data_IF_979967633491
#
_entry.id   IF_979967633491
#
_cell.length_a   1.000
_cell.length_b   1.000
_cell.length_c   1.000
_cell.angle_alpha   90.00
_cell.angle_beta   90.00
_cell.angle_gamma   90.00
#
_symmetry.space_group_name_H-M   'P 1'
#
loop_
_entity.id
_entity.type
_entity.pdbx_description
1 polymer ?
#
# COMPACT_ATOMS: atom_id res chain seq x y z
N UNK A 1 10.36 -5.96 -0.30
CA UNK A 1 9.10 -7.16 -1.04
C UNK A 1 7.89 -7.18 0.29
N UNK A 2 7.00 -7.41 -0.54
CA UNK A 2 5.69 -7.72 0.26
C UNK A 2 5.15 -8.98 0.06
N UNK A 3 4.43 -10.10 0.86
CA UNK A 3 4.03 -11.15 0.21
C UNK A 3 2.05 -10.39 0.12
N UNK A 4 1.53 -10.66 -0.99
CA UNK A 4 0.22 -10.52 -1.05
C UNK A 4 -0.73 -11.65 -0.98
N UNK A 5 -1.82 -11.25 0.33
CA UNK A 5 -2.32 -12.77 0.79
C UNK A 5 -3.49 -12.17 -0.15
N UNK A 6 -3.65 -12.95 -1.29
CA UNK A 6 -5.03 -12.68 -2.22
C UNK A 6 -5.52 -13.86 -2.32
N UNK A 7 -6.46 -13.95 -1.08
CA UNK A 7 -7.29 -15.14 -0.80
C UNK A 7 -8.41 -14.89 -0.39
N UNK A 8 -9.88 -15.40 -0.47
CA UNK A 8 -10.91 -14.98 0.81
C UNK A 8 -11.15 -15.83 2.03
N UNK A 9 -9.94 -16.77 2.14
CA UNK A 9 -10.25 -17.09 3.50
C UNK A 9 -8.63 -17.23 4.53
N UNK A 10 -9.63 -16.46 5.82
CA UNK A 10 -8.24 -16.28 6.77
C UNK A 10 -7.48 -17.09 7.15
N UNK A 11 -7.82 -18.45 7.11
CA UNK A 11 -7.25 -19.70 7.35
C UNK A 11 -6.67 -19.80 6.66
N UNK A 12 -6.42 -20.00 5.42
CA UNK A 12 -5.87 -20.28 4.17
C UNK A 12 -4.90 -19.00 3.94
N UNK A 13 -5.13 -17.79 4.33
CA UNK A 13 -3.96 -16.68 4.74
C UNK A 13 -2.85 -16.73 5.44
N UNK A 14 -3.46 -17.18 6.85
CA UNK A 14 -2.20 -17.58 7.84
C UNK A 14 -1.62 -18.69 7.95
N UNK A 15 -2.36 -19.45 6.72
CA UNK A 15 -1.41 -20.81 6.79
C UNK A 15 0.29 -20.55 5.42
N UNK A 16 -0.59 -19.60 4.67
CA UNK A 16 0.35 -19.29 3.87
C UNK A 16 1.67 -18.51 4.20
N UNK A 17 1.22 -17.36 4.82
CA UNK A 17 2.00 -16.62 5.46
C UNK A 17 3.07 -17.11 6.70
N UNK A 18 2.37 -18.43 7.62
CA UNK A 18 3.20 -19.09 8.47
C UNK A 18 4.64 -19.81 7.74
N UNK A 19 3.74 -20.58 6.39
CA UNK A 19 4.50 -21.35 5.12
C UNK A 19 5.96 -20.44 4.70
N UNK A 20 5.84 -18.66 4.87
CA UNK A 20 6.42 -17.99 3.84
C UNK A 20 6.90 -17.09 5.11
N UNK A 21 6.91 -17.23 6.55
CA UNK A 21 7.62 -16.27 7.08
C UNK A 21 9.36 -16.44 7.48
N UNK A 22 9.83 -17.17 6.96
CA UNK A 22 11.72 -16.97 6.79
C UNK A 22 11.59 -16.12 5.67
N UNK A 23 11.28 -15.72 4.80
CA UNK A 23 11.29 -14.88 3.65
C UNK A 23 10.42 -13.30 3.52
N UNK A 24 9.51 -13.75 4.50
CA UNK A 24 8.47 -12.66 4.09
C UNK A 24 8.06 -11.72 5.59
N UNK A 25 9.20 -10.44 5.74
CA UNK A 25 8.08 -9.61 7.20
C UNK A 25 6.92 -9.26 7.03
N UNK A 26 6.59 -8.68 5.90
CA UNK A 26 5.15 -7.92 5.34
C UNK A 26 4.64 -8.85 4.53
N UNK A 27 2.88 -8.54 4.91
CA UNK A 27 2.19 -8.74 4.35
C UNK A 27 1.00 -7.72 4.25
N UNK A 28 0.29 -7.81 2.84
CA UNK A 28 -0.34 -7.01 1.98
C UNK A 28 -2.14 -7.82 2.50
N UNK A 29 -2.59 -7.36 2.80
CA UNK A 29 -3.98 -7.49 3.22
C UNK A 29 -5.28 -6.55 1.97
N UNK A 30 -5.47 -7.46 1.17
CA UNK A 30 -6.04 -6.79 0.24
C UNK A 30 -7.60 -6.78 0.24
N UNK A 31 -8.18 -6.33 -0.49
CA UNK A 31 -10.04 -6.29 -0.77
C UNK A 31 -10.40 -7.28 -0.54
N UNK A 32 -10.18 -8.34 -0.93
CA UNK A 32 -10.62 -9.88 -0.85
C UNK A 32 -10.84 -10.27 0.33
N UNK A 33 -9.72 -10.27 1.13
CA UNK A 33 -9.43 -10.96 2.29
C UNK A 33 -10.34 -9.71 3.36
N UNK A 34 -9.60 -8.54 3.19
CA UNK A 34 -10.06 -7.68 3.94
C UNK A 34 -11.98 -7.58 3.69
N UNK A 35 -12.59 -7.99 2.72
CA UNK A 35 -13.98 -7.67 3.02
C UNK A 35 -14.83 -9.28 3.51
N UNK A 36 -13.82 -10.14 2.95
CA UNK A 36 -14.38 -11.35 4.06
C UNK A 36 -14.24 -11.85 4.93
N UNK A 37 -12.85 -11.48 6.13
CA UNK A 37 -12.25 -11.36 7.25
C UNK A 37 -12.54 -10.08 7.70
N UNK A 38 -12.54 -9.28 7.68
CA UNK A 38 -12.83 -7.65 7.69
C UNK A 38 -11.40 -7.27 8.77
N UNK A 39 -11.51 -6.42 9.80
CA UNK A 39 -10.70 -6.10 10.94
C UNK A 39 -9.85 -7.07 10.82
N UNK A 40 -10.26 -8.50 11.47
CA UNK A 40 -9.53 -9.72 12.13
C UNK A 40 -8.62 -9.89 10.84
N UNK A 41 -8.82 -10.16 10.12
CA UNK A 41 -7.52 -10.24 8.64
C UNK A 41 -6.48 -9.45 9.05
N UNK A 42 -6.35 -7.97 9.77
CA UNK A 42 -5.27 -7.06 9.91
C UNK A 42 -4.66 -7.71 11.17
N UNK A 43 -5.62 -7.80 12.14
CA UNK A 43 -4.97 -7.99 13.79
C UNK A 43 -4.48 -9.39 13.70
N UNK A 44 -5.04 -10.44 12.91
CA UNK A 44 -4.26 -12.08 13.25
C UNK A 44 -2.92 -11.68 12.21
N UNK A 45 -2.36 -11.02 11.89
CA UNK A 45 -1.64 -10.60 11.20
C UNK A 45 0.21 -9.76 11.69
N UNK A 46 -0.45 -8.91 12.64
CA UNK A 46 -0.12 -8.01 13.41
C UNK A 46 0.12 -8.55 14.91
N UNK A 47 -0.38 -9.49 15.39
CA UNK A 47 -0.31 -10.72 16.36
C UNK A 47 0.45 -11.94 16.15
N UNK A 48 0.98 -12.41 14.76
CA UNK A 48 2.01 -12.95 14.47
C UNK A 48 3.14 -12.34 14.05
N UNK A 49 3.08 -10.98 14.18
CA UNK A 49 4.26 -10.26 14.28
C UNK A 49 4.88 -9.91 12.74
N UNK A 50 3.93 -9.72 11.84
CA UNK A 50 4.22 -9.11 10.70
C UNK A 50 3.65 -7.59 11.08
N UNK A 51 4.46 -6.99 9.93
CA UNK A 51 3.73 -5.48 9.48
C UNK A 51 2.75 -5.82 8.11
N UNK A 52 1.94 -5.17 8.84
CA UNK A 52 0.62 -5.23 7.86
C UNK A 52 0.52 -4.40 6.88
N UNK A 53 0.80 -4.38 5.49
CA UNK A 53 0.19 -3.43 4.45
C UNK A 53 -0.94 -3.73 4.19
N UNK A 54 -2.14 -3.32 4.69
CA UNK A 54 -3.56 -2.90 3.84
C UNK A 54 -3.65 -1.97 3.20
N UNK A 55 -3.89 -2.70 1.84
CA UNK A 55 -4.06 -2.50 0.09
C UNK A 55 -5.57 -1.72 0.31
N UNK A 56 -6.40 -1.11 0.66
CA UNK A 56 -7.85 -0.72 1.15
C UNK A 56 -8.16 0.46 -0.11
N UNK A 57 -7.29 1.32 -0.92
CA UNK A 57 -7.15 2.08 -1.79
C UNK A 57 -8.52 2.89 -1.10
N UNK A 58 -8.15 3.56 0.13
CA UNK A 58 -9.33 4.85 0.26
C UNK A 58 -9.88 5.23 -0.18
N UNK A 59 -11.14 5.76 -0.60
CA UNK A 59 -11.26 7.36 -1.71
C UNK A 59 -12.77 7.57 -1.26
N UNK A 60 -12.87 8.55 -0.57
CA UNK A 60 -14.17 8.98 -0.03
C UNK A 60 -14.05 10.51 0.57
N UNK A 61 -14.79 11.17 0.78
CA UNK A 61 -14.85 12.23 1.73
C UNK A 61 -13.67 12.36 2.84
N UNK A 62 -12.95 13.60 2.87
CA UNK A 62 -12.08 13.97 4.10
C UNK A 62 -12.43 13.24 5.67
N UNK A 63 -13.52 13.36 5.90
CA UNK A 63 -13.89 12.63 7.36
C UNK A 63 -14.39 11.16 7.31
N UNK A 64 -14.79 10.95 5.99
CA UNK A 64 -14.91 9.17 5.73
C UNK A 64 -13.60 8.97 5.83
N UNK A 65 -12.80 9.51 5.42
CA UNK A 65 -11.61 8.50 4.97
C UNK A 65 -10.78 8.97 6.48
N UNK A 66 -10.87 9.86 7.07
CA UNK A 66 -9.67 9.88 8.22
C UNK A 66 -10.57 8.58 9.44
N UNK A 67 -11.60 8.82 9.24
CA UNK A 67 -12.41 7.64 10.24
C UNK A 67 -11.82 6.45 10.09
N UNK A 68 -11.86 5.88 8.64
CA UNK A 68 -11.69 4.40 8.35
C UNK A 68 -9.77 4.67 8.26
N UNK A 69 -9.31 5.08 8.26
CA UNK A 69 -7.83 5.59 8.54
C UNK A 69 -7.84 5.06 10.16
N UNK A 70 -7.93 5.90 10.91
CA UNK A 70 -8.43 5.92 12.00
C UNK A 70 -8.33 4.13 13.28
N UNK A 71 -9.33 3.34 12.42
CA UNK A 71 -9.61 2.13 12.47
C UNK A 71 -8.14 1.40 12.09
N UNK A 72 -7.84 1.63 11.15
CA UNK A 72 -6.90 0.62 11.04
C UNK A 72 -5.27 1.08 11.20
N UNK A 73 -5.18 2.02 11.95
CA UNK A 73 -4.38 2.55 12.61
C UNK A 73 -4.55 1.95 14.10
N UNK A 74 -5.50 1.68 14.31
CA UNK A 74 -5.42 1.39 15.57
C UNK A 74 -5.10 -0.73 15.82
N UNK A 75 -5.40 -0.80 14.80
CA UNK A 75 -5.45 -2.71 14.27
C UNK A 75 -3.50 -2.71 14.49
N UNK A 76 -2.66 -1.69 14.12
CA UNK A 76 -1.26 -2.18 14.15
C UNK A 76 -0.84 -2.29 12.65
N UNK A 77 -1.52 -1.74 11.49
CA UNK A 77 -1.48 -1.60 10.60
C UNK A 77 0.04 -0.54 10.31
N UNK A 78 1.11 -1.45 9.32
CA UNK A 78 1.87 -0.49 9.13
C UNK A 78 2.19 0.47 7.63
N UNK A 79 1.59 0.11 6.90
CA UNK A 79 0.62 0.97 5.95
C UNK A 79 -0.59 0.42 5.53
N UNK A 80 -1.16 1.74 4.79
CA UNK A 80 -2.61 2.19 4.40
C UNK A 80 -2.43 2.53 3.08
N UNK A 81 -3.13 2.27 1.78
CA UNK A 81 -3.41 2.72 0.74
C UNK A 81 -4.54 4.00 0.86
N UNK A 82 -4.48 4.88 -0.03
CA UNK A 82 -5.28 5.75 0.17
C UNK A 82 -5.19 6.55 -1.72
N UNK A 83 -6.55 6.80 -2.27
CA UNK A 83 -6.08 7.48 -3.99
C UNK A 83 -5.56 8.83 -4.15
N UNK A 84 -4.51 9.53 -4.09
CA UNK A 84 -4.15 10.90 -4.70
C UNK A 84 -4.99 11.36 -4.93
N UNK A 85 -6.00 10.79 -5.93
CA UNK A 85 -6.72 11.50 -6.62
C UNK A 85 -8.22 12.39 -6.07
N UNK A 86 -8.24 11.85 -4.39
CA UNK A 86 -8.94 12.68 -3.40
C UNK A 86 -8.54 13.95 -2.77
N UNK A 87 -7.38 14.41 -3.58
CA UNK A 87 -7.48 15.39 -3.10
C UNK A 87 -6.66 15.68 -1.44
N UNK A 88 -5.61 16.67 -1.26
CA UNK A 88 -5.08 17.26 0.13
C UNK A 88 -5.68 16.78 0.99
N UNK A 89 -6.89 17.54 1.24
CA UNK A 89 -7.74 17.42 2.49
C UNK A 89 -8.05 16.08 2.94
N UNK A 90 -8.20 14.85 1.66
CA UNK A 90 -8.36 13.66 2.12
C UNK A 90 -7.45 12.81 2.15
N UNK A 91 -6.26 13.34 2.07
CA UNK A 91 -4.94 12.49 1.96
C UNK A 91 -4.26 12.93 3.35
N UNK A 92 -4.29 14.08 3.76
CA UNK A 92 -4.12 14.26 5.45
C UNK A 92 -5.17 13.87 6.40
N UNK A 93 -6.16 14.14 6.00
CA UNK A 93 -7.20 13.72 6.76
C UNK A 93 -7.10 12.08 7.06
N UNK A 94 -5.90 11.57 6.22
CA UNK A 94 -5.98 9.81 6.52
C UNK A 94 -4.66 9.83 6.93
N UNK A 95 -4.04 10.25 6.75
CA UNK A 95 -2.16 10.66 7.40
C UNK A 95 -2.62 10.75 8.84
N UNK A 96 -3.67 11.98 9.08
CA UNK A 96 -3.94 12.24 10.69
C UNK A 96 -4.60 11.04 11.24
N UNK A 97 -6.08 10.65 10.83
CA UNK A 97 -6.34 9.11 11.14
C UNK A 97 -6.14 8.06 11.62
N UNK A 98 -5.06 8.16 10.51
CA UNK A 98 -3.81 6.54 10.57
C UNK A 98 -3.17 6.99 11.78
N UNK A 99 -2.50 7.73 11.77
CA UNK A 99 -1.80 8.10 13.40
C UNK A 99 -2.49 8.34 14.41
N UNK A 100 -3.21 9.15 14.44
CA UNK A 100 -4.70 9.02 15.61
C UNK A 100 -5.08 7.79 16.15
N UNK A 101 -5.15 6.73 15.30
CA UNK A 101 -5.41 5.42 15.72
C UNK A 101 -4.39 4.31 16.44
N UNK A 102 -2.99 4.86 15.43
CA UNK A 102 -2.13 3.82 16.28
C UNK A 102 -1.94 4.71 17.74
N UNK A 103 -1.89 5.76 17.65
CA UNK A 103 -1.46 6.19 18.68
C UNK A 103 -2.32 6.11 20.40
N UNK A 104 -3.79 6.07 19.89
CA UNK A 104 -4.76 5.49 20.72
C UNK A 104 -5.01 4.08 21.44
N UNK A 105 -4.24 3.36 20.56
CA UNK A 105 -3.50 2.31 21.12
C UNK A 105 -2.30 1.71 21.31
N UNK A 106 -1.48 2.74 21.85
CA UNK A 106 -0.06 2.85 21.97
C UNK A 106 0.78 1.58 20.68
N UNK A 107 0.42 2.39 19.77
CA UNK A 107 1.27 1.52 18.59
C UNK A 107 2.11 2.11 18.01
N UNK A 108 3.23 1.58 17.08
CA UNK A 108 4.32 2.60 16.45
C UNK A 108 3.62 3.40 14.90
N UNK A 109 4.76 4.64 14.83
CA UNK A 109 3.63 5.25 13.91
C UNK A 109 3.62 4.59 12.59
N UNK A 110 2.69 4.37 11.94
CA UNK A 110 1.79 3.77 10.41
C UNK A 110 2.18 4.91 9.70
N UNK A 111 2.69 4.34 8.03
CA UNK A 111 2.30 4.95 6.51
C UNK A 111 1.54 4.94 5.52
N UNK A 112 1.04 6.23 5.39
CA UNK A 112 -0.16 6.42 3.97
C UNK A 112 0.72 6.27 2.77
N UNK A 113 0.43 5.39 2.13
CA UNK A 113 0.65 5.04 0.60
C UNK A 113 0.03 5.60 0.12
N UNK A 114 0.44 6.50 -1.29
CA UNK A 114 -0.86 7.49 -2.05
C UNK A 114 -0.62 6.73 -3.30
N UNK A 115 -2.04 6.18 -3.75
CA UNK A 115 -1.72 5.54 -5.13
C UNK A 115 -1.69 6.40 -6.11
N UNK A 116 -0.94 7.04 -6.83
CA UNK A 116 -0.99 7.68 -7.74
C UNK A 116 -1.48 7.38 -9.31
N UNK A 117 -1.49 6.04 -9.93
CA UNK A 117 -1.82 5.96 -10.96
C UNK A 117 -2.42 4.29 -10.77
N UNK A 118 -4.30 4.21 -11.39
CA UNK A 118 -4.00 2.80 -11.10
C UNK A 118 -2.95 1.99 -12.02
N UNK A 119 -2.34 1.06 -12.28
CA UNK A 119 -1.29 0.29 -13.04
C UNK A 119 -2.36 -0.51 -14.30
N UNK A 120 -4.09 -0.20 -14.12
CA UNK A 120 -4.51 -0.54 -15.31
C UNK A 120 -4.77 0.76 -16.00
N UNK A 121 -4.61 1.69 -15.51
CA UNK A 121 -5.31 2.73 -16.19
C UNK A 121 -3.89 3.54 -17.30
N UNK A 122 -4.20 3.44 -18.76
CA UNK A 122 -3.31 3.53 -19.57
C UNK A 122 -3.18 5.04 -19.94
N UNK A 123 -3.32 5.92 -19.16
CA UNK A 123 -3.68 7.62 -19.31
C UNK A 123 -3.16 8.56 -18.76
N UNK A 124 -2.30 8.18 -17.50
CA UNK A 124 -1.95 9.43 -16.65
C UNK A 124 -0.50 9.80 -17.52
N UNK A 125 -0.23 11.08 -18.25
CA UNK A 125 0.72 11.55 -18.21
C UNK A 125 1.14 11.72 -17.59
N UNK A 126 3.37 12.01 -17.60
CA UNK A 126 3.85 11.89 -16.74
C UNK A 126 3.81 13.40 -15.45
N UNK A 127 2.91 14.75 -16.13
CA UNK A 127 2.80 15.79 -15.52
C UNK A 127 1.29 15.32 -14.94
N UNK A 128 0.98 14.14 -14.45
CA UNK A 128 -0.67 14.13 -13.55
C UNK A 128 0.38 13.49 -12.58
N UNK A 129 1.24 12.52 -12.98
CA UNK A 129 1.97 11.49 -12.30
C UNK A 129 3.00 12.55 -11.25
N UNK A 130 3.68 13.32 -11.77
CA UNK A 130 3.88 14.21 -10.71
C UNK A 130 3.27 15.39 -9.39
N UNK A 131 2.69 15.81 -10.63
CA UNK A 131 1.62 16.49 -9.36
C UNK A 131 0.80 15.47 -8.34
N UNK A 132 0.61 14.45 -8.73
CA UNK A 132 -0.08 13.18 -7.78
C UNK A 132 1.21 12.74 -6.56
N UNK A 133 2.42 12.80 -6.94
CA UNK A 133 3.33 12.46 -5.96
C UNK A 133 4.26 14.02 -5.53
N UNK A 134 3.58 15.01 -5.74
CA UNK A 134 3.70 16.24 -5.06
C UNK A 134 2.94 16.41 -4.20
N UNK A 135 1.54 16.37 -4.59
CA UNK A 135 0.37 16.31 -3.39
C UNK A 135 0.45 15.44 -2.32
N UNK A 136 1.07 13.97 -2.68
CA UNK A 136 1.35 13.18 -1.40
C UNK A 136 2.53 13.18 -0.35
N UNK A 137 3.38 13.99 -1.12
CA UNK A 137 4.89 14.79 -0.13
C UNK A 137 4.09 15.85 0.73
N UNK A 138 3.25 16.58 -0.24
CA UNK A 138 2.74 18.22 0.45
C UNK A 138 1.82 17.85 1.72
N UNK A 139 0.64 16.47 1.41
CA UNK A 139 -0.07 15.96 2.36
C UNK A 139 0.36 14.88 3.50
N UNK A 140 1.78 14.73 3.69
CA UNK A 140 2.76 13.97 4.47
C UNK A 140 2.04 12.46 4.55
N UNK A 141 1.99 12.08 3.11
CA UNK A 141 1.59 10.64 2.99
C UNK A 141 3.44 10.00 3.08
N UNK A 142 3.74 8.72 3.52
CA UNK A 142 5.08 8.28 3.79
C UNK A 142 5.85 7.68 2.52
N UNK A 143 4.54 7.27 1.44
CA UNK A 143 5.02 7.17 0.30
C UNK A 143 3.85 6.83 -1.16
N UNK A 144 4.38 6.37 -1.83
CA UNK A 144 3.16 6.09 -3.03
C UNK A 144 3.26 4.84 -3.66
N UNK A 145 1.93 4.55 -4.22
CA UNK A 145 1.98 3.42 -4.92
C UNK A 145 2.14 3.50 -6.50
N UNK A 146 3.31 3.27 -7.19
CA UNK A 146 3.17 3.33 -8.74
C UNK A 146 3.90 2.21 -9.61
N UNK A 147 3.38 2.43 -11.04
CA UNK A 147 3.39 1.10 -12.04
C UNK A 147 5.34 1.06 -12.15
N UNK A 148 5.86 -0.09 -12.31
CA UNK A 148 7.53 0.05 -12.61
C UNK A 148 7.87 0.76 -13.81
N UNK A 149 7.22 0.93 -14.70
CA UNK A 149 7.44 2.01 -15.86
C UNK A 149 7.13 3.05 -15.38
N UNK A 150 7.32 3.67 -14.17
CA UNK A 150 7.00 5.07 -13.60
C UNK A 150 8.03 5.10 -12.61
N UNK A 151 8.66 4.63 -12.54
CA UNK A 151 9.79 4.66 -11.66
C UNK A 151 10.84 5.57 -11.87
N UNK A 152 11.15 6.02 -13.25
CA UNK A 152 11.97 6.69 -13.72
C UNK A 152 11.38 8.48 -13.60
N UNK A 153 10.22 8.52 -13.60
CA UNK A 153 9.51 9.65 -13.52
C UNK A 153 9.19 10.41 -11.90
N UNK A 154 9.03 9.21 -11.09
CA UNK A 154 9.09 9.34 -9.66
C UNK A 154 10.08 9.67 -9.12
N UNK A 155 11.33 9.16 -9.94
CA UNK A 155 12.65 9.52 -9.36
C UNK A 155 13.17 10.15 -8.63
N UNK A 156 12.56 11.78 -8.87
CA UNK A 156 13.10 12.72 -8.46
C UNK A 156 12.47 12.68 -6.42
N UNK A 157 11.38 11.90 -6.48
CA UNK A 157 10.53 12.11 -4.82
C UNK A 157 11.44 10.75 -4.39
N UNK A 158 12.65 10.46 -5.16
CA UNK A 158 13.26 9.02 -4.08
C UNK A 158 13.50 9.77 -2.94
N UNK A 159 13.61 8.79 -1.68
CA UNK A 159 14.07 9.52 -0.60
C UNK A 159 13.35 10.39 0.23
N UNK A 160 12.25 11.03 -0.70
CA UNK A 160 11.41 11.88 0.14
C UNK A 160 9.72 10.61 -0.04
N UNK A 161 10.01 9.90 -0.37
CA UNK A 161 8.76 8.81 -0.84
C UNK A 161 9.26 7.59 -0.56
N UNK A 162 8.31 6.68 0.11
CA UNK A 162 8.88 5.31 -0.51
C UNK A 162 7.23 4.84 -1.39
N UNK A 163 8.73 4.14 -2.47
CA UNK A 163 7.81 3.88 -3.47
C UNK A 163 7.77 2.09 -3.96
N UNK A 164 6.09 2.23 -3.38
CA UNK A 164 6.08 0.48 -3.61
C UNK A 164 5.69 0.40 -5.10
N UNK A 165 6.03 -0.75 -5.53
CA UNK A 165 5.43 -1.44 -6.77
C UNK A 165 4.74 -2.49 -7.01
N UNK A 166 3.59 -2.21 -6.82
CA UNK A 166 2.97 -4.12 -7.34
C UNK A 166 2.85 -4.46 -8.61
N UNK A 167 2.67 -6.30 -8.75
CA UNK A 167 2.59 -6.58 -10.07
C UNK A 167 3.51 -6.92 -10.71
N UNK A 168 4.68 -7.34 -9.93
CA UNK A 168 5.85 -7.68 -10.61
C UNK A 168 5.75 -9.46 -10.60
N UNK A 169 6.48 -9.88 -11.43
CA UNK A 169 6.54 -11.14 -11.77
C UNK A 169 7.82 -11.62 -12.09
N UNK A 170 8.04 -13.02 -11.32
CA UNK A 170 9.46 -13.50 -11.89
C UNK A 170 9.35 -14.18 -13.38
N UNK A 171 10.90 -14.15 -14.15
CA UNK A 171 11.10 -14.45 -14.98
C UNK A 171 10.50 -15.95 -15.18
N UNK A 172 9.60 -16.03 -16.25
CA UNK A 172 8.73 -17.09 -16.80
C UNK A 172 7.68 -17.40 -15.95
N UNK A 173 6.94 -16.44 -15.34
CA UNK A 173 6.01 -16.91 -14.88
C UNK A 173 4.46 -16.32 -15.80
N UNK A 174 2.93 -17.08 -15.47
CA UNK A 174 2.32 -16.59 -16.51
C UNK A 174 1.93 -15.08 -15.88
N UNK A 175 1.30 -14.78 -17.43
CA UNK A 175 0.74 -13.58 -17.31
C UNK A 175 -0.98 -13.24 -17.30
N UNK A 176 -0.70 -13.45 -16.24
CA UNK A 176 -2.65 -12.93 -15.71
C UNK A 176 -2.30 -11.29 -14.95
N UNK A 177 -3.63 -10.75 -15.94
CA UNK A 177 -3.93 -9.25 -15.03
C UNK A 177 -3.54 -8.00 -15.09
N UNK A 178 -2.32 -8.35 -15.32
CA UNK A 178 -1.67 -6.73 -15.10
C UNK A 178 -0.64 -6.31 -16.34
N UNK A 179 -1.02 -5.43 -16.81
CA UNK A 179 -0.08 -5.22 -17.95
C UNK A 179 1.02 -4.48 -18.12
N UNK A 180 2.26 -4.07 -17.31
CA UNK A 180 3.31 -3.91 -17.11
C UNK A 180 4.20 -4.41 -16.22
N UNK A 181 4.59 -5.95 -16.84
CA UNK A 181 5.20 -6.63 -16.12
C UNK A 181 7.05 -6.42 -15.65
N UNK A 182 7.36 -5.87 -14.77
CA UNK A 182 8.74 -6.02 -13.89
C UNK A 182 9.00 -7.31 -13.41
N UNK A 183 10.36 -7.50 -13.37
CA UNK A 183 11.09 -8.41 -12.55
C UNK A 183 11.28 -7.69 -11.65
N UNK A 184 11.14 -8.44 -9.85
CA UNK A 184 11.91 -7.65 -8.25
C UNK A 184 13.23 -7.51 -8.81
N UNK A 185 13.91 -7.97 -9.31
CA UNK A 185 14.90 -7.45 -9.48
C UNK A 185 15.32 -6.27 -10.51
N UNK A 186 14.28 -5.87 -11.18
CA UNK A 186 14.59 -4.94 -12.54
C UNK A 186 13.91 -3.72 -11.33
N UNK A 187 12.83 -3.75 -10.77
CA UNK A 187 12.24 -3.31 -10.22
C UNK A 187 13.10 -2.19 -9.09
N UNK A 188 14.05 -3.19 -8.79
CA UNK A 188 14.49 -2.43 -7.19
C UNK A 188 15.78 -2.01 -7.95
N UNK A 189 16.50 -2.64 -9.25
CA UNK A 189 17.56 -2.02 -9.77
C UNK A 189 17.16 -0.39 -10.59
N UNK A 190 15.66 -0.20 -11.05
CA UNK A 190 15.17 1.38 -10.99
C UNK A 190 14.55 1.75 -10.10
N UNK A 191 14.80 1.45 -8.93
CA UNK A 191 14.78 2.65 -7.45
C UNK A 191 13.59 1.75 -7.35
N UNK A 192 12.52 0.85 -6.56
CA UNK A 192 11.65 0.38 -6.12
C UNK A 192 12.35 0.30 -4.44
N UNK A 193 11.54 0.87 -3.92
CA UNK A 193 11.19 0.80 -2.57
C UNK A 193 10.84 -0.50 -1.50
N UNK A 194 9.90 -0.76 -1.64
CA UNK A 194 8.80 -2.11 -1.03
C UNK A 194 8.49 -2.94 -2.28
#
# INVERSE_FOLDING_TARGET
>A
MVLALDVDDLVEARRLAELLTPYFGTVKVGLELYTAAGPDAVGAFVEAGFDVFCDLKLHDIPNTVGRAARVVGSLGARWVTVHTSGGAAMLQAAVDGLADGAAGADLAVPGVLGITVLTSDQVAGEEQLEERCGLAVDSGCEGIVCAATDLAATSRFAGRLVRAVPGLRLPGGATHDQARVASPREALDEGADL
#
